data_IF_263886203143
#
_entry.id   IF_263886203143
#
_cell.length_a   1.000
_cell.length_b   1.000
_cell.length_c   1.000
_cell.angle_alpha   90.00
_cell.angle_beta   90.00
_cell.angle_gamma   90.00
#
_symmetry.space_group_name_H-M   'P 1'
#
loop_
_entity.id
_entity.type
_entity.pdbx_description
1 polymer ?
#
# COMPACT_ATOMS: atom_id res chain seq x y z
N UNK A 1 -5.20 40.44 24.72
CA UNK A 1 -4.82 38.67 25.36
C UNK A 1 -5.09 38.25 23.81
N UNK A 2 -6.11 38.30 23.23
CA UNK A 2 -6.45 37.45 21.98
C UNK A 2 -5.32 37.80 21.15
N UNK A 3 -4.73 38.46 20.49
CA UNK A 3 -3.89 38.81 19.53
C UNK A 3 -2.67 37.93 19.68
N UNK A 4 -2.21 37.68 21.63
CA UNK A 4 -1.10 36.88 21.82
C UNK A 4 -1.83 35.37 21.65
N UNK A 5 -2.37 35.03 22.09
CA UNK A 5 -3.23 33.63 21.71
C UNK A 5 -2.98 33.34 20.17
N UNK A 6 -3.62 34.09 19.61
CA UNK A 6 -3.53 33.73 18.13
C UNK A 6 -2.33 33.35 17.00
N UNK A 7 -1.32 34.19 17.38
CA UNK A 7 0.08 34.04 17.56
C UNK A 7 1.12 32.70 18.14
N UNK A 8 0.13 32.69 19.26
CA UNK A 8 1.00 30.98 20.04
C UNK A 8 0.14 30.19 18.96
N UNK A 9 -1.02 29.75 18.83
CA UNK A 9 -1.53 28.82 18.30
C UNK A 9 -1.12 28.66 16.68
N UNK A 10 -0.65 29.72 16.04
CA UNK A 10 -0.40 29.59 14.78
C UNK A 10 0.97 28.91 14.85
N UNK A 11 1.65 29.42 15.80
CA UNK A 11 3.35 28.89 16.12
C UNK A 11 3.26 27.69 16.19
N UNK A 12 2.33 27.40 17.16
CA UNK A 12 2.00 25.13 17.63
C UNK A 12 1.23 24.68 16.38
N UNK A 13 1.00 25.08 15.11
CA UNK A 13 0.51 24.41 14.37
C UNK A 13 1.27 24.05 12.92
N UNK A 14 2.10 25.18 13.27
CA UNK A 14 3.31 24.90 12.15
C UNK A 14 4.53 23.21 12.25
N UNK A 15 4.29 23.44 13.94
CA UNK A 15 5.37 22.09 14.01
C UNK A 15 4.89 21.03 13.89
N UNK A 16 3.64 20.79 13.19
CA UNK A 16 3.03 19.59 13.19
C UNK A 16 3.23 18.86 11.80
N UNK A 17 4.24 18.00 11.79
CA UNK A 17 5.08 17.05 10.20
C UNK A 17 3.18 16.35 9.99
N UNK A 18 3.12 16.93 8.71
CA UNK A 18 2.22 16.14 8.36
C UNK A 18 2.47 15.05 7.66
N UNK A 19 1.66 13.98 8.60
CA UNK A 19 1.71 13.01 8.47
C UNK A 19 1.08 12.41 6.64
N UNK A 20 1.66 12.23 5.81
CA UNK A 20 0.79 12.01 4.27
C UNK A 20 0.92 10.09 4.51
N UNK A 21 0.29 9.90 3.65
CA UNK A 21 -0.49 8.43 3.22
C UNK A 21 1.06 8.22 2.55
N UNK A 22 1.06 7.01 2.44
CA UNK A 22 2.38 6.27 1.23
C UNK A 22 1.44 6.45 0.19
N UNK A 23 2.76 6.51 -0.96
CA UNK A 23 1.89 6.87 -2.36
C UNK A 23 1.81 5.04 -3.01
N UNK A 24 1.04 4.39 -2.58
CA UNK A 24 1.09 2.75 -3.39
C UNK A 24 1.14 3.29 -4.74
N UNK A 25 1.35 2.47 -5.69
CA UNK A 25 1.73 1.83 -7.22
C UNK A 25 0.68 1.32 -7.32
N UNK A 26 0.12 0.22 -6.55
CA UNK A 26 -1.22 -0.26 -6.67
C UNK A 26 -0.66 -1.53 -7.48
N UNK A 27 0.06 -2.14 -7.41
CA UNK A 27 0.15 -3.36 -7.81
C UNK A 27 -1.45 -4.57 -7.42
N UNK A 28 -1.46 -5.57 -8.45
CA UNK A 28 -2.41 -6.29 -8.23
C UNK A 28 -4.08 -5.51 -7.61
N UNK A 29 -3.49 -4.28 -8.44
CA UNK A 29 -4.84 -3.30 -8.41
C UNK A 29 -5.61 -3.21 -9.79
N UNK A 30 -7.00 -3.06 -10.24
CA UNK A 30 -7.40 -2.66 -11.61
C UNK A 30 -6.38 -2.10 -12.32
N UNK A 31 -5.53 -1.27 -12.02
CA UNK A 31 -4.55 -0.23 -12.96
C UNK A 31 -3.32 -1.09 -13.33
N UNK A 32 -3.27 -2.25 -13.32
CA UNK A 32 -1.71 -2.29 -13.52
C UNK A 32 -1.31 -2.35 -14.93
N UNK A 33 -1.92 -1.87 -16.06
CA UNK A 33 -2.09 -1.69 -17.37
C UNK A 33 -1.51 -0.44 -17.35
N UNK A 34 -2.17 0.24 -16.33
CA UNK A 34 -1.36 2.02 -16.10
C UNK A 34 -0.29 2.34 -15.85
N UNK A 35 0.51 1.23 -14.96
CA UNK A 35 1.57 1.06 -14.54
C UNK A 35 2.43 0.64 -15.71
N UNK A 36 2.00 -0.26 -16.28
CA UNK A 36 3.28 -0.18 -17.45
C UNK A 36 2.95 0.89 -18.49
N UNK A 37 2.00 1.64 -18.59
CA UNK A 37 2.13 2.65 -19.37
C UNK A 37 2.78 3.69 -19.06
N UNK A 38 2.45 4.05 -17.46
CA UNK A 38 2.63 5.28 -16.96
C UNK A 38 4.18 5.67 -17.13
N UNK A 39 4.89 3.90 -16.50
CA UNK A 39 6.35 4.02 -16.03
C UNK A 39 7.04 3.33 -17.35
N UNK A 40 6.55 2.88 -18.54
CA UNK A 40 7.29 2.38 -19.62
C UNK A 40 7.97 1.35 -19.54
N UNK A 41 7.33 0.36 -18.85
CA UNK A 41 8.16 -0.74 -17.92
C UNK A 41 8.87 -1.64 -19.57
N UNK A 42 9.47 -2.52 -19.57
CA UNK A 42 10.45 -3.53 -20.28
C UNK A 42 9.60 -4.71 -20.08
N UNK A 43 10.32 -5.42 -20.96
CA UNK A 43 9.43 -6.67 -20.66
C UNK A 43 9.79 -7.56 -19.65
N UNK A 44 11.25 -7.67 -19.02
CA UNK A 44 11.77 -8.28 -17.65
C UNK A 44 10.92 -7.45 -16.62
N UNK A 45 10.65 -6.04 -16.66
CA UNK A 45 9.53 -5.49 -15.56
C UNK A 45 8.53 -5.80 -15.32
N UNK A 46 7.87 -5.82 -16.88
CA UNK A 46 6.58 -6.42 -16.71
C UNK A 46 6.36 -8.23 -16.51
N UNK A 47 7.00 -8.88 -16.45
CA UNK A 47 6.83 -10.11 -16.22
C UNK A 47 7.23 -10.55 -15.09
N UNK A 48 8.04 -9.31 -14.06
CA UNK A 48 7.66 -9.00 -12.69
C UNK A 48 6.64 -8.98 -12.10
N UNK A 49 6.03 -8.07 -12.96
CA UNK A 49 4.64 -7.18 -12.14
C UNK A 49 3.42 -8.46 -12.11
N UNK A 50 3.53 -8.96 -13.48
CA UNK A 50 2.60 -10.24 -13.22
C UNK A 50 2.91 -11.32 -12.29
N UNK A 51 3.54 -11.72 -12.24
CA UNK A 51 4.75 -12.94 -11.01
C UNK A 51 3.79 -12.56 -10.12
N UNK A 52 4.89 -10.60 -9.71
CA UNK A 52 4.16 -10.12 -8.32
C UNK A 52 2.40 -9.80 -8.09
N UNK A 53 1.60 -9.49 -8.97
CA UNK A 53 0.39 -9.38 -9.32
C UNK A 53 0.01 -11.07 -8.46
N UNK A 54 -0.21 -12.14 -9.19
CA UNK A 54 0.12 -13.49 -8.99
C UNK A 54 -0.10 -13.70 -7.54
N UNK A 55 0.51 -13.73 -7.30
CA UNK A 55 1.33 -13.80 -5.74
C UNK A 55 0.85 -13.25 -4.77
N UNK A 56 0.77 -11.87 -5.21
CA UNK A 56 0.17 -10.93 -4.13
C UNK A 56 -1.61 -11.84 -4.20
N UNK A 57 -2.27 -11.98 -4.92
CA UNK A 57 -3.43 -12.81 -5.16
C UNK A 57 -4.09 -14.09 -4.22
N UNK A 58 -2.77 -14.61 -4.58
CA UNK A 58 -2.06 -15.80 -3.91
C UNK A 58 -2.19 -15.70 -2.21
N UNK A 59 -1.45 -14.50 -1.57
CA UNK A 59 -0.93 -14.59 -0.59
C UNK A 59 -2.30 -13.89 0.44
N UNK A 60 -3.09 -13.05 -0.60
CA UNK A 60 -4.02 -12.42 -0.14
C UNK A 60 -5.42 -13.40 -0.47
N UNK A 61 -5.94 -14.79 -0.88
CA UNK A 61 -7.00 -15.27 -0.88
C UNK A 61 -7.45 -15.75 0.96
N UNK A 62 -6.30 -16.10 1.60
CA UNK A 62 -6.48 -16.61 2.36
C UNK A 62 -7.09 -15.39 3.56
N UNK A 63 -7.22 -14.26 3.53
CA UNK A 63 -7.25 -13.02 3.99
C UNK A 63 -8.51 -13.02 3.98
N UNK A 64 -8.66 -12.60 2.13
CA UNK A 64 -10.13 -12.64 1.58
C UNK A 64 -10.64 -14.10 2.40
N UNK A 65 -10.70 -15.18 2.39
CA UNK A 65 -11.72 -15.56 2.84
C UNK A 65 -11.63 -15.92 4.40
N UNK A 66 -11.08 -15.52 4.84
CA UNK A 66 -11.11 -15.06 6.73
C UNK A 66 -11.74 -13.93 6.82
N UNK A 67 -12.01 -12.81 6.14
CA UNK A 67 -12.67 -11.21 5.71
C UNK A 67 -14.24 -11.66 5.68
N UNK A 68 -14.69 -13.06 4.69
CA UNK A 68 -15.40 -13.18 4.50
C UNK A 68 -15.94 -14.23 5.67
N UNK A 69 -15.78 -14.74 5.82
CA UNK A 69 -16.31 -15.99 7.12
C UNK A 69 -16.08 -15.12 8.41
N UNK A 70 -15.50 -14.48 8.64
CA UNK A 70 -15.53 -13.30 9.77
C UNK A 70 -16.69 -12.29 9.66
N UNK A 71 -17.34 -11.94 8.49
CA UNK A 71 -18.57 -11.31 8.19
C UNK A 71 -19.69 -12.16 8.12
N UNK A 72 -19.53 -13.78 8.12
CA UNK A 72 -20.66 -14.25 8.09
C UNK A 72 -21.23 -15.03 9.31
N UNK A 73 -20.06 -15.38 10.18
CA UNK A 73 -20.11 -15.98 11.41
C UNK A 73 -20.05 -14.88 12.74
N UNK A 74 -19.53 -13.46 12.81
CA UNK A 74 -19.90 -12.51 13.34
C UNK A 74 -20.95 -12.04 13.85
N UNK A 75 -21.32 -12.44 15.32
CA UNK A 75 -22.90 -11.47 15.72
C UNK A 75 -22.69 -10.45 15.31
N UNK A 76 -24.16 -9.40 15.09
CA UNK A 76 -24.21 -7.82 14.58
C UNK A 76 -25.33 -7.28 14.89
N UNK A 77 -25.74 -8.11 15.89
CA UNK A 77 -27.25 -7.86 16.67
C UNK A 77 -27.01 -6.31 16.95
N UNK A 78 -26.10 -5.87 17.73
CA UNK A 78 -26.16 -4.71 18.60
C UNK A 78 -24.96 -4.28 18.56
N UNK A 79 -24.41 -2.79 18.76
CA UNK A 79 -23.42 -1.88 18.45
C UNK A 79 -22.27 -2.66 18.37
N UNK A 80 -21.66 -2.59 20.12
CA UNK A 80 -21.00 -3.17 20.44
C UNK A 80 -20.04 -4.27 19.62
N UNK A 81 -21.26 -5.38 19.02
CA UNK A 81 -20.61 -6.85 18.07
C UNK A 81 -20.67 -5.76 16.99
N UNK A 82 -20.91 -4.63 16.10
CA UNK A 82 -20.53 -4.44 14.94
C UNK A 82 -19.14 -3.81 15.26
N UNK A 83 -19.53 -3.09 16.28
CA UNK A 83 -17.63 -2.69 16.51
C UNK A 83 -16.41 -3.53 16.85
N UNK A 84 -16.76 -4.39 17.36
CA UNK A 84 -15.73 -5.12 17.14
C UNK A 84 -15.50 -6.06 15.77
N UNK A 85 -16.62 -6.20 15.15
CA UNK A 85 -16.68 -6.86 13.76
C UNK A 85 -16.12 -5.92 12.60
N UNK A 86 -16.02 -4.28 13.08
CA UNK A 86 -15.26 -3.79 12.13
C UNK A 86 -14.00 -3.43 12.56
N UNK A 87 -13.47 -3.62 14.06
CA UNK A 87 -12.21 -3.61 14.32
C UNK A 87 -11.22 -5.12 13.64
N UNK A 88 -12.00 -5.90 13.85
CA UNK A 88 -11.26 -7.25 13.29
C UNK A 88 -11.00 -7.02 11.58
N UNK A 89 -12.06 -6.95 11.23
CA UNK A 89 -12.19 -6.90 9.73
C UNK A 89 -11.34 -5.53 8.65
N UNK A 90 -11.16 -4.81 9.71
CA UNK A 90 -10.14 -3.49 9.65
C UNK A 90 -8.40 -4.11 9.75
N UNK A 91 -8.22 -5.19 10.49
CA UNK A 91 -7.00 -6.05 11.12
C UNK A 91 -6.69 -6.81 9.83
N UNK A 92 -7.94 -7.42 9.33
CA UNK A 92 -7.67 -8.11 8.20
C UNK A 92 -7.00 -7.21 6.60
N UNK A 93 -8.07 -6.16 6.43
CA UNK A 93 -7.79 -5.22 5.51
C UNK A 93 -5.91 -4.71 5.48
N UNK A 94 -5.02 -4.18 6.76
CA UNK A 94 -4.58 -3.79 7.06
C UNK A 94 -3.10 -4.67 6.39
N UNK A 95 -3.61 -5.79 7.01
CA UNK A 95 -3.06 -7.67 6.73
C UNK A 95 -2.46 -7.04 5.08
N UNK A 96 -3.64 -7.29 4.27
CA UNK A 96 -3.91 -7.17 2.71
C UNK A 96 -3.13 -5.96 2.24
N UNK A 97 -3.17 -4.73 2.58
CA UNK A 97 -2.73 -3.60 2.60
C UNK A 97 -1.01 -3.59 2.61
N UNK A 98 -0.28 -4.04 3.57
CA UNK A 98 1.08 -4.59 3.86
C UNK A 98 1.38 -5.49 3.05
N UNK A 99 0.74 -6.74 2.65
CA UNK A 99 1.28 -7.31 1.59
C UNK A 99 1.08 -6.58 0.16
N UNK A 100 0.10 -5.72 -0.51
CA UNK A 100 0.18 -4.49 -1.86
C UNK A 100 1.18 -3.99 -1.61
N UNK A 101 1.30 -3.60 -0.42
CA UNK A 101 2.82 -1.85 -0.47
C UNK A 101 4.05 -2.62 -0.79
N UNK A 102 3.98 -3.95 0.37
CA UNK A 102 5.53 -4.83 -0.03
C UNK A 102 5.88 -5.24 -1.62
N UNK A 103 4.75 -5.36 -2.38
CA UNK A 103 5.46 -5.44 -4.28
C UNK A 103 5.11 -4.46 -4.46
N UNK A 104 4.72 -3.42 -4.10
CA UNK A 104 4.45 -1.86 -4.95
C UNK A 104 6.35 -1.80 -4.40
N UNK A 105 6.69 -1.92 -3.13
CA UNK A 105 8.44 -1.31 -3.02
C UNK A 105 9.21 -2.38 -3.68
N UNK A 106 8.92 -3.65 -3.97
CA UNK A 106 9.78 -5.08 -4.92
C UNK A 106 9.32 -4.31 -6.59
N UNK A 107 8.01 -3.58 -6.73
CA UNK A 107 8.02 -2.80 -8.47
C UNK A 107 9.15 -1.17 -8.56
N UNK A 108 9.13 -0.56 -7.40
CA UNK A 108 9.57 0.35 -7.66
C UNK A 108 11.59 0.08 -7.19
N UNK A 109 11.83 -1.54 -7.07
CA UNK A 109 13.42 -1.69 -6.79
C UNK A 109 13.86 -2.04 -8.25
N UNK A 110 12.51 -2.44 -9.14
CA UNK A 110 12.99 -2.37 -10.69
C UNK A 110 12.86 -1.32 -11.42
N UNK A 111 13.11 -0.43 -10.96
CA UNK A 111 13.32 1.00 -11.58
C UNK A 111 14.14 1.27 -11.74
N UNK A 112 14.15 2.17 -13.37
CA UNK A 112 15.67 2.65 -13.45
C UNK A 112 15.46 4.69 -12.51
N UNK A 113 16.51 5.10 -12.53
CA UNK A 113 16.54 6.57 -11.86
C UNK A 113 15.43 7.77 -12.85
N UNK A 114 15.12 7.47 -13.89
CA UNK A 114 13.77 8.51 -14.62
C UNK A 114 12.58 7.91 -13.80
N UNK A 115 12.61 6.29 -14.01
CA UNK A 115 11.04 5.94 -13.22
C UNK A 115 11.13 6.05 -12.20
N UNK A 116 11.76 5.93 -10.80
CA UNK A 116 11.58 6.58 -10.17
C UNK A 116 11.61 7.56 -9.57
N UNK A 117 12.33 8.65 -10.00
CA UNK A 117 11.99 10.16 -10.29
C UNK A 117 10.21 10.36 -10.76
N UNK A 118 9.83 9.58 -12.13
CA UNK A 118 8.56 9.99 -12.56
C UNK A 118 7.82 9.81 -11.00
N UNK A 119 7.77 8.65 -10.32
CA UNK A 119 6.65 8.33 -9.79
C UNK A 119 6.85 9.55 -8.42
N UNK A 120 8.36 9.87 -7.86
CA UNK A 120 8.36 10.60 -6.82
C UNK A 120 7.49 11.84 -6.88
N UNK A 121 7.89 12.04 -8.56
CA UNK A 121 6.85 13.63 -9.36
C UNK A 121 5.16 13.36 -8.83
N UNK A 122 4.84 12.15 -9.51
CA UNK A 122 3.57 11.62 -9.27
C UNK A 122 2.85 11.92 -8.07
N UNK A 123 3.48 11.17 -6.74
CA UNK A 123 3.45 11.21 -6.11
C UNK A 123 3.06 12.73 -5.09
N UNK A 124 4.40 13.99 -5.30
CA UNK A 124 3.77 14.98 -4.64
C UNK A 124 2.89 15.59 -5.42
N UNK A 125 2.19 15.51 -6.54
CA UNK A 125 1.10 15.63 -7.16
C UNK A 125 -0.03 15.37 -6.82
N UNK A 126 -0.22 14.61 -5.99
CA UNK A 126 -0.99 14.24 -5.04
C UNK A 126 -1.07 13.75 -3.29
N UNK A 127 0.53 14.64 -3.06
CA UNK A 127 0.81 15.13 -1.75
C UNK A 127 0.76 13.52 -0.63
N UNK A 128 0.98 12.92 -1.39
CA UNK A 128 1.50 11.31 -0.87
C UNK A 128 3.21 11.72 -0.76
N UNK A 129 3.71 10.68 0.21
CA UNK A 129 5.20 10.24 0.56
C UNK A 129 5.57 9.34 -0.09
N UNK A 130 6.58 9.58 -1.28
CA UNK A 130 7.38 8.61 -1.62
C UNK A 130 8.01 7.36 -0.54
N UNK A 131 7.11 5.80 -1.30
CA UNK A 131 8.02 4.93 -0.77
C UNK A 131 9.09 4.54 -1.29
N UNK A 132 10.58 4.08 -0.56
CA UNK A 132 11.94 3.56 -0.60
C UNK A 132 10.99 2.06 -1.72
N UNK A 133 12.27 2.18 -2.60
CA UNK A 133 12.42 0.95 -3.36
C UNK A 133 13.00 -0.29 -2.32
N UNK A 134 12.28 -1.82 -2.47
CA UNK A 134 12.82 -2.82 -1.51
C UNK A 134 13.55 -4.22 -2.82
N UNK A 135 14.39 -4.68 -2.79
CA UNK A 135 14.90 -5.82 -3.18
C UNK A 135 13.63 -6.46 -3.07
N UNK A 136 13.63 -7.97 -3.79
CA UNK A 136 13.03 -8.90 -4.21
C UNK A 136 13.75 -9.93 -2.70
N UNK A 137 12.74 -10.10 -1.81
CA UNK A 137 13.55 -11.24 -0.79
C UNK A 137 13.06 -12.56 -1.09
N UNK A 138 14.53 -13.15 -1.73
CA UNK A 138 14.23 -14.72 -1.98
C UNK A 138 13.62 -14.90 -1.08
N UNK A 139 12.42 -15.95 -1.81
CA UNK A 139 12.03 -16.92 -1.20
C UNK A 139 12.32 -18.30 -2.27
N UNK A 140 13.47 -18.43 -2.45
CA UNK A 140 13.69 -19.27 -2.80
C UNK A 140 14.14 -21.08 -2.16
N UNK A 141 12.91 -21.42 -2.60
CA UNK A 141 13.17 -23.12 -2.30
C UNK A 141 13.86 -23.50 -2.63
N UNK A 142 15.35 -23.85 -2.57
CA UNK A 142 16.05 -24.52 -3.29
C UNK A 142 15.80 -25.97 -3.80
N UNK A 143 15.79 -25.77 -5.02
CA UNK A 143 15.96 -27.47 -6.07
C UNK A 143 17.64 -27.07 -6.30
N UNK A 144 18.22 -27.81 -6.17
CA UNK A 144 19.77 -27.73 -6.85
C UNK A 144 19.25 -28.63 -8.33
N UNK A 145 20.07 -28.28 -8.96
CA UNK A 145 20.76 -29.06 -10.43
C UNK A 145 21.99 -29.35 -10.21
#
# INVERSE_FOLDING_TARGET
>A
MIRRFLTTLLLTFCLFPAVSQECALGVGGKDTELIVLVFQLNDAQQEKLNRWTEALETENAELQARARDLLNTHPQETTEEVEVLGTKYREIKEMMLANSLRYDRMLLGTFNELQYQRYVELCQEVMRAPMAPAAESGGGSGVPE
#
